data_IF_388931710449
#
_entry.id   IF_388931710449
#
_cell.length_a   1.000
_cell.length_b   1.000
_cell.length_c   1.000
_cell.angle_alpha   90.00
_cell.angle_beta   90.00
_cell.angle_gamma   90.00
#
_symmetry.space_group_name_H-M   'P 1'
#
loop_
_entity.id
_entity.type
_entity.pdbx_description
1 polymer ?
#
# COMPACT_ATOMS: atom_id res chain seq x y z
N UNK A 1 -66.85 -50.21 -17.81
CA UNK A 1 -65.89 -50.03 -18.81
C UNK A 1 -64.77 -49.22 -18.12
N UNK A 2 -63.68 -49.89 -18.06
CA UNK A 2 -62.67 -49.30 -17.62
C UNK A 2 -62.17 -49.46 -15.58
N UNK A 3 -61.21 -50.12 -15.29
CA UNK A 3 -60.25 -50.13 -14.92
C UNK A 3 -59.31 -49.22 -14.08
N UNK A 4 -58.54 -49.91 -12.61
CA UNK A 4 -57.63 -49.65 -12.10
C UNK A 4 -56.50 -49.91 -12.09
N UNK A 5 -55.47 -48.38 -11.86
CA UNK A 5 -54.50 -48.71 -11.90
C UNK A 5 -53.54 -47.71 -11.00
N UNK A 6 -52.65 -48.70 -9.81
CA UNK A 6 -51.92 -47.84 -9.44
C UNK A 6 -50.25 -47.79 -9.87
N UNK A 7 -49.79 -46.92 -9.44
CA UNK A 7 -48.12 -47.24 -9.91
C UNK A 7 -47.41 -46.00 -9.21
N UNK A 8 -46.66 -46.83 -7.88
CA UNK A 8 -46.06 -46.42 -6.99
C UNK A 8 -44.26 -46.01 -7.98
N UNK A 9 -43.67 -44.72 -8.01
CA UNK A 9 -42.58 -45.01 -8.27
C UNK A 9 -41.21 -44.42 -6.99
N UNK A 10 -40.55 -45.21 -6.90
CA UNK A 10 -39.72 -45.37 -5.95
C UNK A 10 -38.46 -44.60 -6.85
N UNK A 11 -37.43 -44.33 -6.44
CA UNK A 11 -36.29 -43.63 -7.21
C UNK A 11 -35.21 -43.29 -5.58
N UNK A 12 -34.57 -43.87 -4.92
CA UNK A 12 -33.27 -43.97 -4.01
C UNK A 12 -31.83 -43.81 -5.00
N UNK A 13 -31.66 -42.54 -4.38
CA UNK A 13 -29.89 -42.77 -4.20
C UNK A 13 -29.21 -42.98 -5.41
N UNK A 14 -28.62 -41.37 -5.68
CA UNK A 14 -26.90 -41.89 -6.21
C UNK A 14 -26.41 -40.88 -5.17
N UNK A 15 -25.10 -41.53 -4.69
CA UNK A 15 -23.78 -39.84 -3.89
C UNK A 15 -23.06 -39.15 -4.81
N UNK A 16 -22.57 -38.23 -4.07
CA UNK A 16 -21.26 -37.90 -4.48
C UNK A 16 -21.49 -36.36 -5.23
N UNK A 17 -20.23 -35.64 -4.92
CA UNK A 17 -19.45 -35.03 -3.52
C UNK A 17 -19.43 -33.30 -4.15
N UNK A 18 -19.37 -32.84 -2.87
CA UNK A 18 -18.88 -31.18 -3.18
C UNK A 18 -19.02 -30.41 -2.11
N UNK A 19 -18.25 -30.79 -0.95
CA UNK A 19 -17.86 -29.93 0.05
C UNK A 19 -17.25 -28.92 -0.70
N UNK A 20 -18.02 -28.04 -1.24
CA UNK A 20 -16.64 -26.21 -1.60
C UNK A 20 -16.64 -25.87 -0.12
N UNK A 21 -14.92 -26.38 -0.07
CA UNK A 21 -14.26 -25.72 1.02
C UNK A 21 -14.77 -24.39 0.79
N UNK A 22 -15.51 -23.49 1.90
CA UNK A 22 -14.89 -22.21 1.83
C UNK A 22 -13.90 -21.94 2.56
N UNK A 23 -12.88 -21.79 1.26
CA UNK A 23 -11.77 -21.37 1.59
C UNK A 23 -11.53 -19.90 2.44
N UNK A 24 -12.16 -19.90 3.18
CA UNK A 24 -11.80 -18.45 3.99
C UNK A 24 -10.33 -18.40 3.86
N UNK A 25 -9.91 -17.47 2.92
CA UNK A 25 -9.03 -16.60 2.69
C UNK A 25 -9.00 -15.83 3.67
N UNK A 26 -8.30 -16.21 4.52
CA UNK A 26 -7.83 -15.65 5.58
C UNK A 26 -6.73 -14.37 4.68
N UNK A 27 -8.00 -13.06 4.63
CA UNK A 27 -6.99 -11.98 4.25
C UNK A 27 -6.01 -11.94 5.82
N UNK A 28 -4.83 -12.03 5.62
CA UNK A 28 -4.41 -11.28 6.30
C UNK A 28 -5.03 -10.21 7.22
N UNK A 29 -5.51 -10.38 8.04
CA UNK A 29 -5.49 -9.48 9.09
C UNK A 29 -4.50 -8.82 9.24
N UNK A 30 -3.85 -7.73 8.77
CA UNK A 30 -2.44 -7.12 8.95
C UNK A 30 -2.67 -6.92 10.65
N UNK A 31 -2.41 -7.92 11.01
CA UNK A 31 -2.69 -7.30 12.83
C UNK A 31 -1.93 -6.14 12.89
N UNK A 32 -2.58 -5.09 12.83
CA UNK A 32 -1.99 -4.24 13.39
C UNK A 32 -2.08 -4.00 14.75
N UNK A 33 -1.89 -5.27 15.83
CA UNK A 33 -1.76 -5.37 17.18
C UNK A 33 -0.39 -5.03 17.55
N UNK A 34 0.04 -3.50 17.88
CA UNK A 34 0.80 -3.12 18.74
C UNK A 34 2.13 -3.50 18.85
N UNK A 35 2.33 -2.34 17.91
CA UNK A 35 3.97 -2.00 17.46
C UNK A 35 3.57 -0.20 17.91
N UNK A 36 2.77 0.23 18.28
CA UNK A 36 2.96 1.62 18.91
C UNK A 36 2.61 1.60 20.22
N UNK A 37 3.18 0.73 21.01
CA UNK A 37 3.56 1.58 22.35
C UNK A 37 4.77 1.68 22.99
N UNK A 38 5.41 2.36 22.30
CA UNK A 38 6.54 2.93 23.31
C UNK A 38 6.15 4.54 23.13
N UNK A 39 5.80 5.44 24.04
CA UNK A 39 5.62 6.45 24.13
C UNK A 39 7.04 6.92 24.34
N UNK A 40 7.35 7.53 23.33
CA UNK A 40 8.74 8.12 23.76
C UNK A 40 8.10 9.37 24.00
N UNK A 41 8.22 10.31 24.41
CA UNK A 41 8.07 11.66 24.57
C UNK A 41 8.65 12.46 23.42
N UNK A 42 8.04 12.60 21.96
CA UNK A 42 8.85 13.65 21.20
C UNK A 42 8.88 14.78 21.81
N UNK A 43 9.93 15.47 22.47
CA UNK A 43 9.90 16.99 22.61
C UNK A 43 9.81 17.84 20.87
N UNK A 44 9.10 18.54 20.90
CA UNK A 44 8.10 19.36 19.98
C UNK A 44 9.84 20.05 19.20
N UNK A 45 10.15 19.65 18.20
CA UNK A 45 11.55 20.44 17.86
C UNK A 45 10.56 21.64 17.11
N UNK A 46 10.78 22.93 17.83
CA UNK A 46 10.49 24.18 17.20
C UNK A 46 11.96 24.06 16.44
N UNK A 47 11.55 23.76 15.26
CA UNK A 47 12.58 23.98 14.36
C UNK A 47 12.73 25.37 13.88
N UNK A 48 14.29 26.34 14.55
CA UNK A 48 14.13 27.79 14.54
C UNK A 48 14.37 28.08 13.05
N UNK A 49 13.51 28.64 12.14
CA UNK A 49 13.54 29.38 10.95
C UNK A 49 14.67 29.67 10.33
N UNK A 50 15.86 30.12 11.59
CA UNK A 50 16.94 31.02 11.05
C UNK A 50 18.06 30.70 9.91
N UNK A 51 18.04 29.53 9.33
CA UNK A 51 18.62 29.26 8.03
C UNK A 51 17.65 28.82 7.37
N UNK A 52 17.35 29.55 6.19
CA UNK A 52 16.21 28.73 4.89
C UNK A 52 17.08 28.35 3.74
N UNK A 53 18.14 28.38 3.73
CA UNK A 53 18.88 27.62 2.81
C UNK A 53 19.88 26.49 2.59
N UNK A 54 19.38 26.09 3.79
CA UNK A 54 19.83 24.25 3.79
C UNK A 54 18.73 23.53 3.67
N UNK A 55 18.56 22.28 3.05
CA UNK A 55 17.52 21.17 3.01
C UNK A 55 17.43 20.65 4.13
N UNK A 56 16.72 20.39 4.87
CA UNK A 56 16.41 19.49 6.12
C UNK A 56 17.21 18.39 5.79
N UNK A 57 18.04 17.87 6.70
CA UNK A 57 18.87 16.34 6.87
C UNK A 57 17.44 15.20 6.89
N UNK A 58 17.57 13.91 5.89
CA UNK A 58 16.82 12.88 6.24
C UNK A 58 16.32 12.80 6.94
N UNK A 59 16.83 12.61 7.85
CA UNK A 59 16.36 12.05 9.69
C UNK A 59 15.36 13.03 10.04
N UNK A 60 15.57 14.41 9.91
CA UNK A 60 14.22 15.17 10.15
C UNK A 60 12.98 15.07 9.31
N UNK A 61 13.65 15.03 7.47
CA UNK A 61 12.57 14.52 6.67
C UNK A 61 11.38 13.55 7.20
N UNK A 62 12.38 12.54 7.60
CA UNK A 62 11.50 11.28 7.65
C UNK A 62 11.15 11.60 8.97
N UNK A 63 11.29 12.17 10.25
CA UNK A 63 10.63 12.18 11.41
C UNK A 63 9.48 13.32 11.23
N UNK A 64 9.62 13.93 9.85
CA UNK A 64 8.51 14.77 9.86
C UNK A 64 7.18 14.04 9.39
N UNK A 65 7.30 12.76 8.35
CA UNK A 65 6.18 11.88 7.65
C UNK A 65 6.03 11.05 8.65
N UNK A 66 6.65 10.46 9.84
CA UNK A 66 5.93 9.76 10.84
C UNK A 66 5.36 10.51 11.95
N UNK A 67 5.48 11.61 11.78
CA UNK A 67 5.08 12.96 12.56
C UNK A 67 3.58 12.81 12.01
N UNK A 68 3.43 12.82 10.79
CA UNK A 68 2.41 13.31 9.76
C UNK A 68 1.50 11.72 9.76
N UNK A 69 2.03 11.09 9.48
CA UNK A 69 1.06 9.28 9.51
C UNK A 69 0.66 9.28 10.96
N UNK A 70 0.98 9.41 12.10
CA UNK A 70 0.69 9.09 13.37
C UNK A 70 -0.26 10.62 13.41
N UNK A 71 -0.39 11.38 12.72
CA UNK A 71 -1.57 12.17 13.09
C UNK A 71 -2.69 11.83 12.03
N UNK A 72 -2.37 11.62 11.62
CA UNK A 72 -3.54 11.08 9.93
C UNK A 72 -4.17 9.89 10.91
N UNK A 73 -3.22 8.95 11.50
CA UNK A 73 -4.11 7.71 11.95
C UNK A 73 -4.73 8.32 13.35
N UNK A 74 -4.90 9.05 13.95
CA UNK A 74 -5.48 9.94 14.60
C UNK A 74 -6.26 10.84 14.42
N UNK A 75 -6.26 11.08 12.60
CA UNK A 75 -7.93 11.65 12.49
C UNK A 75 -7.50 13.43 12.77
N UNK A 76 -6.33 13.87 13.38
CA UNK A 76 -6.00 14.90 13.73
C UNK A 76 -5.31 15.86 11.91
N UNK A 77 -5.79 16.77 12.09
CA UNK A 77 -4.98 18.25 11.05
C UNK A 77 -3.80 17.96 11.01
N UNK A 78 -3.01 17.67 9.42
CA UNK A 78 -1.59 18.28 10.00
C UNK A 78 -1.26 19.39 8.52
N UNK A 79 -0.16 20.30 8.73
CA UNK A 79 -0.34 21.36 7.98
C UNK A 79 -0.15 20.84 6.59
N UNK A 80 1.13 19.88 6.26
CA UNK A 80 1.76 19.08 5.15
C UNK A 80 -0.12 18.76 4.22
N UNK A 81 -1.40 19.03 4.78
CA UNK A 81 -2.50 18.57 3.79
C UNK A 81 -3.01 19.60 4.02
N UNK A 82 -3.03 20.65 4.90
CA UNK A 82 -3.87 21.92 4.67
C UNK A 82 -4.19 22.82 3.76
N UNK A 83 -2.84 23.28 2.93
CA UNK A 83 -2.53 23.74 1.85
C UNK A 83 -1.93 23.34 0.46
N UNK A 84 -2.28 24.10 -0.21
CA UNK A 84 -1.65 23.48 -1.32
C UNK A 84 0.49 22.93 -1.36
N UNK A 85 0.85 24.52 -0.66
CA UNK A 85 2.01 24.75 -1.09
C UNK A 85 2.70 23.72 0.44
N UNK A 86 2.15 23.16 2.00
CA UNK A 86 2.19 21.90 2.42
C UNK A 86 2.05 20.71 1.79
N UNK A 87 1.25 20.47 0.66
CA UNK A 87 1.08 19.54 0.13
C UNK A 87 2.06 18.90 -0.95
N UNK A 88 3.26 20.32 -1.45
CA UNK A 88 3.49 20.62 -2.33
C UNK A 88 5.13 19.80 -1.42
N UNK A 89 5.10 20.92 -0.42
CA UNK A 89 6.46 20.17 0.52
C UNK A 89 6.21 18.63 1.07
N UNK A 90 5.00 18.43 1.30
CA UNK A 90 4.81 16.77 1.45
C UNK A 90 5.46 15.86 0.23
N UNK A 91 5.07 16.41 -1.04
CA UNK A 91 5.51 16.08 -2.38
C UNK A 91 7.47 15.75 -2.13
N UNK A 92 7.69 17.14 -1.94
CA UNK A 92 8.94 16.87 -2.07
C UNK A 92 10.28 16.18 -0.89
N UNK A 93 9.20 16.28 0.42
CA UNK A 93 9.82 14.74 1.08
C UNK A 93 9.62 14.02 0.98
N UNK A 94 8.59 13.41 0.41
CA UNK A 94 8.60 11.96 0.10
C UNK A 94 9.59 11.55 -0.96
N UNK A 95 9.79 12.29 -2.01
CA UNK A 95 10.57 11.94 -3.04
C UNK A 95 12.26 12.59 -2.14
N UNK A 96 12.68 12.90 -1.59
CA UNK A 96 13.63 13.04 -1.06
C UNK A 96 13.94 12.07 -0.29
N UNK A 97 13.42 11.51 0.47
CA UNK A 97 13.48 10.31 1.00
C UNK A 97 13.52 8.92 0.40
N UNK A 98 12.86 8.88 -0.52
CA UNK A 98 12.76 8.08 -1.75
C UNK A 98 13.74 8.09 -2.46
N UNK A 99 14.43 9.30 -3.08
CA UNK A 99 15.36 9.02 -3.71
C UNK A 99 16.88 9.18 -2.96
N UNK A 100 16.81 9.69 -1.95
CA UNK A 100 18.48 9.31 -0.95
C UNK A 100 18.42 7.60 -0.28
N UNK A 101 18.31 6.96 -1.79
CA UNK A 101 18.11 5.42 -0.84
C UNK A 101 19.73 5.00 -1.52
N UNK A 102 20.77 4.11 -0.68
CA UNK A 102 21.56 3.55 -1.36
C UNK A 102 21.59 2.73 -2.44
N UNK A 103 21.85 3.49 -3.21
CA UNK A 103 22.09 2.38 -4.69
C UNK A 103 22.87 1.41 -4.16
N UNK A 104 22.00 0.30 -4.54
CA UNK A 104 22.78 -1.31 -4.08
C UNK A 104 23.60 -1.75 -5.21
N UNK A 105 24.12 -1.26 -6.26
CA UNK A 105 24.51 -1.45 -7.59
C UNK A 105 25.94 -2.28 -7.01
N UNK A 106 26.01 -3.34 -6.96
CA UNK A 106 27.43 -3.99 -6.95
C UNK A 106 28.10 -3.19 -7.70
N UNK A 107 29.68 -2.77 -7.15
CA UNK A 107 30.41 -2.66 -7.96
C UNK A 107 30.91 -3.46 -8.51
N UNK A 108 30.92 -3.21 -10.19
CA UNK A 108 31.37 -4.09 -11.31
C UNK A 108 32.65 -4.48 -11.15
N UNK A 109 33.32 -4.75 -10.06
CA UNK A 109 34.74 -5.21 -10.02
C UNK A 109 34.75 -6.53 -9.43
N UNK A 110 35.62 -7.29 -10.06
CA UNK A 110 35.31 -8.92 -10.29
C UNK A 110 35.96 -9.21 -9.41
N UNK A 111 36.56 -8.82 -7.84
CA UNK A 111 37.18 -9.18 -7.19
C UNK A 111 36.73 -8.68 -5.57
N UNK A 112 35.51 -8.59 -5.53
CA UNK A 112 35.00 -8.90 -4.24
C UNK A 112 35.21 -9.90 -3.34
N UNK A 113 36.42 -9.29 -2.17
CA UNK A 113 37.12 -10.31 -0.77
C UNK A 113 35.76 -10.01 0.23
N UNK A 114 34.38 -10.91 0.65
CA UNK A 114 33.66 -10.60 2.00
C UNK A 114 34.77 -9.69 2.95
N UNK A 115 34.35 -8.55 2.96
CA UNK A 115 34.81 -8.28 4.40
C UNK A 115 33.78 -8.44 5.71
N UNK A 116 34.42 -9.65 6.18
CA UNK A 116 34.29 -10.49 7.58
C UNK A 116 34.31 -9.11 8.49
N UNK A 117 33.82 -8.06 8.82
CA UNK A 117 33.36 -7.50 9.66
C UNK A 117 32.64 -8.10 10.82
N UNK A 118 32.87 -8.48 12.28
CA UNK A 118 31.91 -9.20 13.00
C UNK A 118 30.86 -8.07 13.50
N UNK A 119 30.49 -6.92 13.07
CA UNK A 119 29.57 -5.34 12.98
C UNK A 119 28.28 -6.12 12.11
N UNK A 120 27.85 -7.94 12.66
CA UNK A 120 26.58 -8.36 11.64
C UNK A 120 25.24 -7.58 12.87
N UNK A 121 25.01 -6.70 12.37
CA UNK A 121 23.43 -5.74 13.12
C UNK A 121 22.97 -5.53 11.21
N UNK A 122 23.40 -4.97 10.40
CA UNK A 122 23.15 -4.81 9.23
C UNK A 122 23.17 -5.49 7.95
N UNK A 123 22.29 -6.89 7.84
CA UNK A 123 22.36 -7.59 7.20
C UNK A 123 20.20 -7.18 6.78
N UNK A 124 19.93 -6.47 7.55
CA UNK A 124 18.47 -6.36 7.66
C UNK A 124 18.15 -4.90 6.88
N UNK A 125 17.85 -4.75 5.75
CA UNK A 125 16.98 -4.26 4.73
C UNK A 125 17.28 -4.57 3.19
N UNK A 126 16.26 -5.06 2.71
CA UNK A 126 16.34 -5.21 1.11
C UNK A 126 15.99 -3.52 1.14
N UNK A 127 16.98 -2.58 1.33
CA UNK A 127 16.66 -0.89 1.08
C UNK A 127 15.57 -0.52 0.05
N UNK A 128 15.85 -1.49 -1.27
CA UNK A 128 15.43 -1.65 -2.75
C UNK A 128 13.44 -2.02 -2.33
N UNK A 129 13.36 -2.39 -1.34
CA UNK A 129 11.61 -2.79 -0.83
C UNK A 129 10.99 -2.07 -0.88
N UNK A 130 10.50 -1.61 -1.87
CA UNK A 130 8.69 -0.43 -1.73
C UNK A 130 7.37 -1.11 -1.97
N UNK A 131 6.82 -1.22 -0.81
CA UNK A 131 5.40 -1.45 -1.22
C UNK A 131 4.13 -0.41 -1.15
N UNK A 132 3.22 -0.52 -1.63
CA UNK A 132 2.10 0.61 -1.95
C UNK A 132 1.07 -0.59 -1.37
N UNK A 133 0.46 0.24 -0.29
CA UNK A 133 -1.19 0.22 -0.08
C UNK A 133 -1.97 1.43 -0.45
N UNK A 134 -3.33 0.77 -1.37
CA UNK A 134 -3.76 2.00 -1.90
C UNK A 134 -5.39 1.39 -1.17
N UNK A 135 -6.13 2.50 -0.86
CA UNK A 135 -7.25 2.49 0.23
C UNK A 135 -8.30 3.23 -0.54
N UNK A 136 -9.43 2.63 -1.18
CA UNK A 136 -10.15 3.87 -2.19
C UNK A 136 -11.66 3.62 -1.82
N UNK A 137 -12.58 4.34 -2.18
CA UNK A 137 -13.74 4.32 -2.42
C UNK A 137 -14.08 3.67 -3.48
N UNK A 138 -13.61 3.02 -4.34
CA UNK A 138 -13.75 2.64 -5.68
C UNK A 138 -13.13 2.22 -6.78
N UNK A 139 -12.77 1.36 -7.26
CA UNK A 139 -11.04 0.84 -8.40
C UNK A 139 -11.08 2.06 -9.25
N UNK A 140 -11.97 2.88 -9.97
CA UNK A 140 -11.46 4.13 -10.94
C UNK A 140 -10.34 5.29 -9.86
N UNK A 141 -10.73 4.93 -8.49
CA UNK A 141 -9.72 6.05 -7.91
C UNK A 141 -8.79 4.98 -7.33
N UNK A 142 -8.55 4.05 -7.37
CA UNK A 142 -7.89 3.27 -6.48
C UNK A 142 -6.60 3.20 -7.68
N UNK A 143 -7.08 3.15 -8.96
CA UNK A 143 -6.36 2.82 -9.95
C UNK A 143 -5.62 4.04 -11.23
N UNK A 144 -6.68 5.37 -10.34
CA UNK A 144 -6.00 6.36 -10.42
C UNK A 144 -4.95 7.03 -9.46
N UNK A 145 -4.98 6.64 -7.95
CA UNK A 145 -3.82 6.90 -7.30
C UNK A 145 -2.78 5.88 -7.72
N UNK A 146 -2.79 4.52 -7.95
CA UNK A 146 -2.09 3.70 -8.45
C UNK A 146 -1.44 4.33 -9.24
N UNK A 147 -1.61 4.78 -10.72
CA UNK A 147 -0.68 5.55 -11.96
C UNK A 147 0.34 6.35 -11.21
N UNK A 148 -0.37 7.61 -10.65
CA UNK A 148 0.27 8.52 -10.14
C UNK A 148 1.22 8.68 -9.27
N UNK A 149 0.72 7.48 -7.96
CA UNK A 149 1.98 7.30 -7.44
C UNK A 149 3.55 6.59 -7.95
N UNK A 150 2.98 5.25 -8.82
CA UNK A 150 3.43 5.18 -9.89
C UNK A 150 4.55 5.82 -10.80
N UNK A 151 3.95 6.75 -11.41
CA UNK A 151 4.85 8.28 -12.05
C UNK A 151 4.98 8.46 -11.19
N UNK A 152 5.45 9.50 -10.38
CA UNK A 152 5.75 10.05 -8.92
C UNK A 152 7.23 9.17 -8.64
N UNK A 153 7.21 7.88 -8.56
CA UNK A 153 8.13 7.68 -8.08
C UNK A 153 8.73 6.79 -8.88
N UNK A 154 8.86 6.57 -10.55
CA UNK A 154 9.40 5.95 -11.05
C UNK A 154 9.46 4.53 -11.41
N UNK A 155 8.18 3.96 -11.08
CA UNK A 155 8.43 2.40 -10.10
C UNK A 155 6.94 2.02 -11.97
N UNK A 156 7.26 0.77 -12.28
CA UNK A 156 6.60 0.09 -13.20
C UNK A 156 4.83 -0.26 -12.84
N UNK A 157 4.10 0.72 -13.30
CA UNK A 157 2.80 0.47 -13.87
C UNK A 157 2.36 -0.86 -14.36
N UNK A 158 2.05 -2.01 -13.27
CA UNK A 158 1.30 -3.07 -13.36
C UNK A 158 0.07 -3.02 -13.64
N UNK A 159 -0.91 -3.97 -14.43
CA UNK A 159 -2.42 -3.78 -14.16
C UNK A 159 -2.59 -4.68 -13.14
N UNK A 160 -3.19 -4.97 -12.10
CA UNK A 160 -3.34 -5.42 -10.50
C UNK A 160 -4.10 -6.88 -11.14
N UNK A 161 -4.42 -8.11 -10.43
CA UNK A 161 -4.62 -9.04 -10.39
C UNK A 161 -6.04 -9.18 -9.35
N UNK A 162 -7.18 -9.14 -10.04
CA UNK A 162 -8.27 -9.06 -9.49
C UNK A 162 -8.37 -10.37 -8.77
N UNK A 163 -8.94 -9.98 -7.20
CA UNK A 163 -9.30 -11.00 -6.20
C UNK A 163 -10.21 -10.86 -5.48
N UNK A 164 -11.41 -10.22 -6.01
CA UNK A 164 -12.60 -10.05 -5.64
C UNK A 164 -13.50 -11.01 -6.44
N UNK A 165 -14.39 -12.10 -5.14
CA UNK A 165 -14.52 -13.16 -5.64
C UNK A 165 -16.04 -12.72 -6.49
N UNK A 166 -16.09 -13.20 -7.38
CA UNK A 166 -17.74 -13.19 -8.18
C UNK A 166 -17.37 -12.12 -9.32
N UNK A 167 -16.32 -11.53 -9.27
CA UNK A 167 -15.87 -10.66 -10.57
C UNK A 167 -15.27 -10.67 -11.53
N UNK A 168 -15.31 -10.65 -12.67
CA UNK A 168 -14.27 -11.51 -14.19
C UNK A 168 -13.19 -10.11 -14.38
N UNK A 169 -13.75 -9.10 -14.08
CA UNK A 169 -13.21 -8.29 -14.65
C UNK A 169 -12.96 -7.11 -13.29
N UNK A 170 -11.81 -6.06 -13.56
CA UNK A 170 -11.26 -5.24 -12.80
C UNK A 170 -13.30 -3.89 -12.25
N UNK A 171 -13.58 -3.78 -13.85
CA UNK A 171 -14.23 -2.71 -14.10
C UNK A 171 -15.93 -3.12 -13.39
N UNK A 172 -15.88 -4.65 -12.92
CA UNK A 172 -17.11 -5.18 -12.15
C UNK A 172 -17.28 -4.59 -10.64
N UNK A 173 -15.61 -4.57 -10.11
CA UNK A 173 -15.63 -4.34 -8.87
C UNK A 173 -16.37 -3.55 -8.47
N UNK A 174 -17.62 -3.61 -7.28
CA UNK A 174 -18.51 -2.51 -6.53
C UNK A 174 -17.49 -2.28 -5.18
N UNK A 175 -17.39 -1.15 -4.83
CA UNK A 175 -17.26 -0.72 -3.58
C UNK A 175 -16.14 -0.22 -3.29
N UNK A 176 -15.67 -0.48 -2.06
CA UNK A 176 -14.22 0.26 -1.40
C UNK A 176 -13.23 -1.36 -1.91
N UNK A 177 -12.19 -0.94 -1.87
CA UNK A 177 -11.00 -1.64 -2.81
C UNK A 177 -9.66 -1.58 -1.82
N UNK A 178 -9.04 -2.77 -1.75
CA UNK A 178 -7.38 -2.24 -1.62
C UNK A 178 -6.74 -2.85 -2.43
N UNK A 179 -6.17 -2.01 -3.15
CA UNK A 179 -5.02 -2.62 -3.82
C UNK A 179 -3.43 -2.50 -3.18
N UNK A 180 -2.71 -3.85 -3.53
CA UNK A 180 -1.41 -3.55 -2.97
C UNK A 180 -0.16 -3.58 -4.34
N UNK A 181 0.90 -3.62 -4.15
CA UNK A 181 1.74 -3.41 -5.27
C UNK A 181 3.20 -3.64 -4.00
N UNK A 182 3.86 -4.32 -4.88
CA UNK A 182 5.67 -4.73 -4.37
C UNK A 182 6.41 -4.68 -5.84
N UNK A 183 7.17 -3.72 -5.33
CA UNK A 183 7.91 -3.04 -6.31
C UNK A 183 9.23 -3.95 -7.13
N UNK A 184 9.67 -5.04 -6.07
CA UNK A 184 10.58 -5.63 -6.41
C UNK A 184 9.70 -6.81 -7.04
N UNK A 185 8.81 -7.80 -6.84
CA UNK A 185 8.28 -9.23 -7.23
C UNK A 185 7.21 -8.33 -8.44
N UNK A 186 7.37 -7.05 -8.59
CA UNK A 186 5.82 -6.69 -9.55
C UNK A 186 4.28 -7.10 -9.23
N UNK A 187 4.67 -7.77 -7.97
CA UNK A 187 3.30 -8.45 -8.18
C UNK A 187 1.83 -7.14 -6.99
N UNK A 188 1.08 -6.83 -7.98
CA UNK A 188 -0.10 -5.99 -8.20
C UNK A 188 -1.47 -6.66 -7.98
N UNK A 189 -1.81 -6.91 -7.08
CA UNK A 189 -3.35 -7.27 -6.48
C UNK A 189 -4.81 -6.22 -6.00
N UNK A 190 -5.97 -6.33 -6.67
CA UNK A 190 -6.75 -5.59 -5.74
C UNK A 190 -7.89 -6.67 -5.08
N UNK A 191 -8.12 -6.03 -4.18
CA UNK A 191 -8.85 -6.81 -3.27
C UNK A 191 -10.26 -6.18 -2.64
N UNK A 192 -11.53 -6.59 -1.99
CA UNK A 192 -12.54 -5.97 -1.26
C UNK A 192 -11.91 -5.23 -0.08
N UNK A 193 -12.38 -4.12 0.34
CA UNK A 193 -11.58 -3.69 1.46
C UNK A 193 -13.27 -2.68 2.56
N UNK A 194 -13.16 -3.24 3.89
CA UNK A 194 -14.38 -3.13 4.59
C UNK A 194 -13.87 -2.11 5.33
N UNK A 195 -13.00 -1.49 5.46
CA UNK A 195 -12.19 -0.76 6.27
C UNK A 195 -12.89 0.82 5.86
N UNK A 196 -12.78 1.72 6.78
CA UNK A 196 -12.87 3.28 6.37
C UNK A 196 -11.86 4.15 5.59
N UNK A 197 -10.58 3.71 6.18
CA UNK A 197 -9.50 4.75 5.66
C UNK A 197 -9.23 4.44 4.63
N UNK A 198 -9.05 6.22 4.00
CA UNK A 198 -8.66 6.30 2.52
C UNK A 198 -7.13 6.57 2.54
N UNK A 199 -6.78 6.14 1.32
CA UNK A 199 -5.60 6.82 0.92
C UNK A 199 -4.39 6.07 0.63
N UNK A 200 -3.16 6.58 0.70
CA UNK A 200 -1.79 5.37 0.32
C UNK A 200 -0.85 5.12 1.61
N UNK A 201 -0.76 4.33 1.68
CA UNK A 201 0.33 3.75 2.83
C UNK A 201 2.21 3.18 1.79
N UNK A 202 2.72 3.64 1.78
CA UNK A 202 3.84 3.48 1.58
C UNK A 202 4.87 2.71 2.73
N UNK A 203 5.18 1.37 2.24
CA UNK A 203 6.24 1.02 2.94
C UNK A 203 7.66 0.89 2.35
N UNK A 204 8.44 1.36 3.21
CA UNK A 204 10.02 1.52 3.02
C UNK A 204 10.88 0.64 3.79
N UNK A 205 11.49 -0.95 3.33
CA UNK A 205 12.38 -1.54 3.67
C UNK A 205 11.50 -2.44 4.89
N UNK A 206 11.33 -3.16 5.52
CA UNK A 206 10.60 -4.31 6.46
C UNK A 206 10.14 -3.70 7.65
N UNK A 207 10.00 -1.86 7.77
CA UNK A 207 9.84 -2.11 9.53
C UNK A 207 8.90 -0.55 9.35
N UNK A 208 9.28 0.00 8.06
CA UNK A 208 8.73 2.00 8.25
C UNK A 208 7.48 1.58 7.36
N UNK A 209 6.42 2.16 7.72
CA UNK A 209 5.16 2.11 6.86
C UNK A 209 4.48 3.58 7.30
N UNK A 210 4.23 4.29 6.15
CA UNK A 210 3.71 5.91 6.19
C UNK A 210 2.69 5.78 5.66
N UNK A 211 1.82 6.81 5.93
CA UNK A 211 0.55 7.39 5.19
C UNK A 211 -0.55 7.40 6.58
N UNK A 212 -1.91 7.15 5.79
CA UNK A 212 -2.30 7.42 4.90
C UNK A 212 -1.65 8.87 3.70
N UNK A 213 -1.23 8.81 2.75
CA UNK A 213 -1.08 9.82 2.13
C UNK A 213 -2.39 10.42 1.55
N UNK A 214 -2.70 11.29 1.00
CA UNK A 214 -3.59 11.70 -0.21
C UNK A 214 -4.08 10.74 -1.29
N UNK A 215 -4.97 10.47 -1.54
CA UNK A 215 -5.21 9.54 -3.83
C UNK A 215 -4.65 10.30 -4.55
N UNK A 216 -5.05 11.62 -3.87
CA UNK A 216 -4.82 12.72 -5.35
C UNK A 216 -3.41 13.69 -5.08
N UNK A 217 -2.53 12.80 -4.32
CA UNK A 217 -1.53 13.97 -3.46
C UNK A 217 -0.72 14.16 -5.28
N UNK A 218 -0.15 13.46 -6.20
CA UNK A 218 0.13 14.18 -7.15
C UNK A 218 -0.79 14.56 -8.23
N UNK A 219 -1.70 14.35 -8.35
CA UNK A 219 -3.05 14.94 -9.32
C UNK A 219 -4.10 15.53 -8.54
N UNK A 220 -3.81 16.50 -8.25
CA UNK A 220 -5.24 17.37 -6.89
C UNK A 220 -6.19 17.59 -7.49
N UNK A 221 -6.12 17.77 -9.16
CA UNK A 221 -7.23 18.50 -9.90
C UNK A 221 -7.61 17.29 -11.02
N UNK A 222 -7.17 16.21 -10.69
CA UNK A 222 -7.57 14.69 -11.59
C UNK A 222 -7.61 15.13 -12.74
N UNK A 223 -6.74 15.75 -13.22
CA UNK A 223 -6.48 16.26 -14.57
C UNK A 223 -6.18 15.46 -15.59
N UNK A 224 -5.62 14.08 -15.17
CA UNK A 224 -5.50 12.85 -15.86
C UNK A 224 -6.38 11.95 -16.03
N UNK A 225 -6.81 11.52 -17.07
CA UNK A 225 -7.93 10.57 -17.13
C UNK A 225 -7.94 8.91 -16.31
N UNK A 226 -9.13 8.56 -15.93
CA UNK A 226 -8.63 7.30 -15.88
C UNK A 226 -8.11 6.49 -16.65
N UNK A 227 -7.21 5.39 -15.64
CA UNK A 227 -7.17 4.38 -16.49
C UNK A 227 -7.82 3.53 -17.43
N UNK A 228 -7.22 2.85 -18.48
CA UNK A 228 -8.31 1.82 -18.97
C UNK A 228 -8.12 0.52 -18.18
N UNK A 229 -8.80 -0.40 -18.04
CA UNK A 229 -8.78 -1.68 -16.82
C UNK A 229 -9.82 -2.77 -17.69
#
# INVERSE_FOLDING_TARGET
MNFVSHSKASCSLNVCPGREQALMFHVPQLRFSKVFSNSQRFKSVKISLQDATSRPSRKVMLDMLLDYSRKQFNGRPHHLTSSREGREELREIIMAIYSSRPSTTPPGDTNYTPVTSNDAEDTTLRSDLLLLGIMASDVKMAMRGFRDWCQALNLDYVLPENRVPGSLSLSEVKGSVYLKYNSVSKACYLSPYAGQERGVLLQLGQDRLLGHFPLGLWDEDHSNPTPKF
#
